data_IF_858696382547
#
_entry.id   IF_858696382547
#
_cell.length_a   1.000
_cell.length_b   1.000
_cell.length_c   1.000
_cell.angle_alpha   90.00
_cell.angle_beta   90.00
_cell.angle_gamma   90.00
#
_symmetry.space_group_name_H-M   'P 1'
#
loop_
_entity.id
_entity.type
_entity.pdbx_description
1 polymer ?
#
# COMPACT_ATOMS: atom_id res chain seq x y z
N UNK A 1 -50.95 -14.36 10.91
CA UNK A 1 -49.81 -15.06 9.72
C UNK A 1 -48.41 -15.32 10.93
N UNK A 2 -48.49 -16.62 10.51
CA UNK A 2 -47.51 -17.14 11.06
C UNK A 2 -46.40 -17.02 10.71
N UNK A 3 -45.48 -16.20 11.44
CA UNK A 3 -43.84 -16.22 10.87
C UNK A 3 -43.17 -17.64 11.13
N UNK A 4 -42.68 -17.84 9.99
CA UNK A 4 -42.05 -19.57 9.89
C UNK A 4 -40.97 -18.63 10.41
N UNK A 5 -40.28 -19.85 11.50
CA UNK A 5 -39.03 -19.73 12.19
C UNK A 5 -37.89 -20.24 10.61
N UNK A 6 -37.15 -19.07 9.97
CA UNK A 6 -36.19 -19.03 8.87
C UNK A 6 -35.35 -20.10 9.97
N UNK A 7 -35.26 -21.58 9.97
CA UNK A 7 -33.79 -22.03 10.46
C UNK A 7 -32.39 -21.68 9.33
N UNK A 8 -31.74 -21.57 10.10
CA UNK A 8 -30.47 -21.30 9.43
C UNK A 8 -29.78 -22.40 9.81
N UNK A 9 -29.22 -22.76 7.97
CA UNK A 9 -28.79 -23.68 7.42
C UNK A 9 -27.58 -24.29 8.78
N UNK A 10 -27.56 -25.04 8.75
CA UNK A 10 -26.72 -26.12 9.94
C UNK A 10 -25.27 -26.15 8.69
N UNK A 11 -24.28 -24.70 9.83
CA UNK A 11 -22.90 -24.33 8.47
C UNK A 11 -22.19 -25.80 8.62
N UNK A 12 -21.71 -26.39 7.08
CA UNK A 12 -20.74 -27.50 6.98
C UNK A 12 -19.94 -27.93 7.99
N UNK A 13 -19.71 -29.25 8.30
CA UNK A 13 -18.81 -29.38 9.34
C UNK A 13 -17.50 -28.92 8.75
N UNK A 14 -16.69 -28.24 9.28
CA UNK A 14 -15.35 -27.77 8.78
C UNK A 14 -14.50 -29.37 8.70
N UNK A 15 -13.44 -28.63 8.24
CA UNK A 15 -12.64 -30.10 8.07
C UNK A 15 -11.82 -30.04 9.45
N UNK A 16 -11.54 -31.51 10.17
CA UNK A 16 -10.88 -31.37 11.42
C UNK A 16 -9.26 -30.44 11.44
N UNK A 17 -8.38 -30.58 10.72
CA UNK A 17 -7.82 -29.43 9.86
C UNK A 17 -7.10 -28.49 10.08
N UNK A 18 -8.33 -27.98 10.08
CA UNK A 18 -9.23 -26.14 9.60
C UNK A 18 -9.79 -25.92 11.42
N UNK A 19 -10.25 -26.62 11.51
CA UNK A 19 -11.31 -26.62 13.09
C UNK A 19 -9.96 -26.59 13.73
N UNK A 20 -9.14 -27.28 14.28
CA UNK A 20 -7.75 -27.16 14.79
C UNK A 20 -7.02 -25.83 14.69
N UNK A 21 -6.88 -25.13 13.43
CA UNK A 21 -6.09 -24.11 13.41
C UNK A 21 -6.90 -23.16 13.86
N UNK A 22 -8.27 -22.99 13.76
CA UNK A 22 -9.05 -21.92 14.13
C UNK A 22 -9.06 -21.92 15.60
N UNK A 23 -9.16 -22.84 16.66
CA UNK A 23 -8.87 -23.29 17.77
C UNK A 23 -7.63 -22.78 18.77
N UNK A 24 -6.35 -23.40 17.68
CA UNK A 24 -5.60 -23.28 18.64
C UNK A 24 -4.58 -21.81 17.62
N UNK A 25 -5.04 -21.37 16.91
CA UNK A 25 -4.19 -20.08 16.54
C UNK A 25 -5.03 -18.83 16.57
N UNK A 26 -6.48 -19.05 15.44
CA UNK A 26 -7.47 -17.77 14.93
C UNK A 26 -7.80 -17.26 16.67
N UNK A 27 -8.42 -18.52 17.09
CA UNK A 27 -9.34 -17.96 18.60
C UNK A 27 -8.27 -16.91 19.85
N UNK A 28 -7.41 -17.69 19.37
CA UNK A 28 -6.45 -17.31 20.90
C UNK A 28 -5.90 -16.21 20.64
N UNK A 29 -5.13 -16.03 19.57
CA UNK A 29 -4.83 -14.71 19.12
C UNK A 29 -6.03 -13.49 18.53
N UNK A 30 -7.62 -14.04 18.50
CA UNK A 30 -8.08 -12.77 18.80
C UNK A 30 -8.69 -12.43 20.20
N UNK A 31 -8.81 -13.53 20.76
CA UNK A 31 -8.98 -12.92 22.42
C UNK A 31 -7.52 -12.28 23.10
N UNK A 32 -6.63 -12.85 22.69
CA UNK A 32 -5.21 -12.22 23.17
C UNK A 32 -5.13 -10.74 22.79
N UNK A 33 -5.01 -10.44 21.16
CA UNK A 33 -4.67 -9.44 21.00
C UNK A 33 -6.14 -8.26 20.57
N UNK A 34 -6.93 -9.07 20.78
CA UNK A 34 -8.21 -7.90 20.32
C UNK A 34 -9.41 -8.32 21.44
N UNK A 35 -9.12 -8.52 22.69
CA UNK A 35 -10.05 -8.60 23.42
C UNK A 35 -11.78 -9.60 23.42
N UNK A 36 -11.39 -10.68 21.89
CA UNK A 36 -12.50 -11.42 21.74
C UNK A 36 -13.68 -10.11 20.73
N UNK A 37 -12.96 -9.20 20.52
CA UNK A 37 -14.00 -8.20 19.68
C UNK A 37 -12.78 -7.78 17.97
N UNK A 38 -13.74 -6.72 17.55
CA UNK A 38 -13.00 -6.37 16.61
C UNK A 38 -12.12 -5.12 16.79
N UNK A 39 -11.01 -4.92 15.77
CA UNK A 39 -10.20 -3.98 16.10
C UNK A 39 -10.67 -2.36 16.07
N UNK A 40 -12.13 -2.08 15.27
CA UNK A 40 -12.37 -0.87 15.83
C UNK A 40 -13.20 -0.85 16.96
N UNK A 41 -12.88 -1.05 18.01
CA UNK A 41 -14.04 -0.70 19.14
C UNK A 41 -13.73 0.63 19.75
N UNK A 42 -14.49 1.06 19.95
CA UNK A 42 -15.05 2.55 20.68
C UNK A 42 -16.17 2.78 20.67
N UNK A 43 -16.69 4.13 21.46
CA UNK A 43 -18.35 4.41 21.13
C UNK A 43 -17.41 5.31 19.96
N UNK A 44 -18.82 5.47 19.12
CA UNK A 44 -18.50 6.72 17.79
C UNK A 44 -17.91 8.10 18.83
N UNK A 45 -17.02 8.76 17.69
CA UNK A 45 -16.66 10.01 18.65
C UNK A 45 -18.31 10.94 17.96
N UNK A 46 -17.46 11.63 19.69
CA UNK A 46 -18.87 12.91 19.03
C UNK A 46 -18.60 13.76 18.41
N UNK A 47 -19.44 14.70 17.91
CA UNK A 47 -19.45 16.04 16.75
C UNK A 47 -18.19 16.69 16.60
N UNK A 48 -17.88 16.81 18.20
CA UNK A 48 -16.63 18.12 18.00
C UNK A 48 -15.30 17.26 18.44
N UNK A 49 -15.64 15.71 18.53
CA UNK A 49 -13.86 15.49 18.50
C UNK A 49 -13.52 15.31 17.46
N UNK A 50 -11.95 15.86 17.61
CA UNK A 50 -10.43 16.00 16.71
C UNK A 50 -10.57 14.38 16.29
N UNK A 51 -10.75 14.06 15.36
CA UNK A 51 -10.71 12.83 14.66
C UNK A 51 -9.08 12.45 14.25
N UNK A 52 -8.30 11.39 14.48
CA UNK A 52 -6.87 11.26 14.00
C UNK A 52 -6.73 9.83 13.80
N UNK A 53 -8.18 9.02 13.88
CA UNK A 53 -8.52 7.42 13.28
C UNK A 53 -9.32 7.64 11.70
N UNK A 54 -8.33 8.40 10.78
CA UNK A 54 -8.63 8.62 9.66
C UNK A 54 -7.57 8.68 8.62
N UNK A 55 -7.63 8.29 7.79
CA UNK A 55 -6.34 8.42 6.62
C UNK A 55 -6.85 9.80 5.98
N UNK A 56 -7.50 10.45 6.33
CA UNK A 56 -7.94 11.58 5.44
C UNK A 56 -7.14 13.04 5.30
N UNK A 57 -6.15 12.55 5.33
CA UNK A 57 -5.11 13.85 6.28
C UNK A 57 -5.21 15.30 5.89
N UNK A 58 -5.91 15.51 4.64
CA UNK A 58 -5.80 17.00 4.21
C UNK A 58 -7.60 17.30 4.39
N UNK A 59 -8.21 16.35 4.88
CA UNK A 59 -9.50 16.46 5.19
C UNK A 59 -10.50 17.09 4.29
N UNK A 60 -10.10 16.72 3.04
CA UNK A 60 -10.51 16.73 1.65
C UNK A 60 -12.02 15.82 1.30
N UNK A 61 -12.26 15.14 2.22
CA UNK A 61 -12.83 13.68 1.18
C UNK A 61 -14.26 14.44 1.30
N UNK A 62 -14.76 15.19 1.63
CA UNK A 62 -16.27 16.35 1.75
C UNK A 62 -16.10 17.14 1.10
N UNK A 63 -15.29 17.36 0.28
CA UNK A 63 -15.07 18.84 -0.13
C UNK A 63 -15.96 19.25 -1.50
N UNK A 64 -16.83 20.24 -1.32
CA UNK A 64 -17.66 20.27 -2.55
C UNK A 64 -17.70 20.18 -3.91
N UNK A 65 -15.98 20.20 -4.15
CA UNK A 65 -15.97 20.31 -5.80
C UNK A 65 -15.35 18.83 -6.06
N UNK A 66 -14.66 18.12 -5.07
CA UNK A 66 -14.64 16.90 -5.23
C UNK A 66 -15.92 15.93 -5.48
N UNK A 67 -16.78 16.38 -4.58
CA UNK A 67 -17.89 15.60 -4.56
C UNK A 67 -18.52 16.00 -5.90
N UNK A 68 -19.02 17.22 -6.03
CA UNK A 68 -19.59 17.39 -7.33
C UNK A 68 -18.98 17.02 -8.46
N UNK A 69 -17.64 16.79 -8.80
CA UNK A 69 -17.05 15.74 -9.88
C UNK A 69 -17.78 14.74 -9.80
N UNK A 70 -17.46 13.80 -8.74
CA UNK A 70 -17.89 12.83 -8.72
C UNK A 70 -19.32 12.36 -9.17
N UNK A 71 -19.92 13.38 -8.93
CA UNK A 71 -21.15 13.22 -8.86
C UNK A 71 -21.72 13.50 -11.02
N UNK A 72 -20.92 14.89 -11.01
CA UNK A 72 -20.80 14.92 -12.55
C UNK A 72 -20.30 13.43 -13.75
N UNK A 73 -19.36 12.86 -12.85
CA UNK A 73 -18.41 12.07 -13.93
C UNK A 73 -19.17 10.92 -13.67
N UNK A 74 -20.62 10.25 -12.38
CA UNK A 74 -20.96 9.16 -12.64
C UNK A 74 -22.34 9.62 -13.74
N UNK A 75 -22.86 10.93 -13.74
CA UNK A 75 -24.07 11.03 -14.44
C UNK A 75 -23.38 11.29 -16.30
N UNK A 76 -22.50 11.93 -15.80
CA UNK A 76 -21.98 11.70 -17.70
C UNK A 76 -21.14 10.49 -18.37
N UNK A 77 -20.69 9.67 -17.60
CA UNK A 77 -19.92 8.64 -18.34
C UNK A 77 -19.74 7.23 -17.06
N UNK A 78 -20.80 6.92 -17.06
CA UNK A 78 -21.08 5.73 -16.29
C UNK A 78 -20.60 4.42 -17.09
N UNK A 79 -20.44 4.91 -18.45
CA UNK A 79 -19.90 3.36 -18.94
C UNK A 79 -17.83 3.22 -18.40
N UNK A 80 -17.27 4.31 -18.03
CA UNK A 80 -15.86 3.92 -18.02
C UNK A 80 -16.08 3.74 -16.32
N UNK A 81 -16.90 3.79 -15.81
CA UNK A 81 -16.39 3.00 -13.72
C UNK A 81 -16.93 1.39 -13.65
N UNK A 82 -17.26 0.87 -14.70
CA UNK A 82 -17.30 -0.36 -15.08
C UNK A 82 -16.24 -1.17 -16.24
N UNK A 83 -15.79 -0.08 -16.72
CA UNK A 83 -14.75 -0.99 -17.82
C UNK A 83 -13.20 -1.44 -16.76
N UNK A 84 -12.69 -2.72 -17.33
CA UNK A 84 -11.78 -3.35 -17.11
C UNK A 84 -10.62 -2.07 -17.28
N UNK A 85 -9.58 -2.07 -16.99
CA UNK A 85 -8.25 -1.44 -17.52
C UNK A 85 -7.71 -1.56 -18.65
N UNK A 86 -7.74 -2.47 -18.80
CA UNK A 86 -7.31 -2.70 -20.20
C UNK A 86 -7.81 -2.73 -21.55
N UNK A 87 -9.07 -2.11 -21.58
CA UNK A 87 -10.23 -1.61 -22.46
C UNK A 87 -9.99 -0.15 -22.18
N UNK A 88 -9.41 0.46 -21.33
CA UNK A 88 -9.04 2.30 -21.39
C UNK A 88 -8.08 2.48 -22.76
N UNK A 89 -9.25 2.73 -24.03
CA UNK A 89 -7.72 3.01 -24.98
C UNK A 89 -7.84 4.57 -25.15
N UNK A 90 -7.02 5.25 -25.52
CA UNK A 90 -7.06 6.39 -26.10
C UNK A 90 -6.94 7.36 -25.04
N UNK A 91 -7.39 8.85 -25.58
CA UNK A 91 -7.65 9.69 -24.42
C UNK A 91 -8.17 9.37 -23.42
N UNK A 92 -8.59 8.43 -22.83
CA UNK A 92 -9.64 8.16 -21.58
C UNK A 92 -9.09 9.04 -20.46
N UNK A 93 -10.13 9.76 -19.63
CA UNK A 93 -9.46 10.29 -18.68
C UNK A 93 -8.79 9.84 -17.18
N UNK A 94 -8.91 8.44 -17.42
CA UNK A 94 -7.65 7.65 -16.65
C UNK A 94 -6.58 7.64 -16.95
N UNK A 95 -6.05 7.55 -18.44
CA UNK A 95 -4.83 7.66 -18.42
C UNK A 95 -4.54 9.11 -18.91
N UNK A 96 -5.10 10.35 -19.13
CA UNK A 96 -4.60 11.61 -18.34
C UNK A 96 -4.30 11.82 -17.08
N UNK A 97 -5.49 10.97 -15.92
CA UNK A 97 -4.49 11.04 -14.49
C UNK A 97 -3.42 10.45 -14.36
N UNK A 98 -3.26 8.95 -14.81
CA UNK A 98 -1.84 8.71 -15.24
C UNK A 98 -0.48 9.43 -15.41
N UNK A 99 -0.71 9.69 -16.21
CA UNK A 99 0.34 10.92 -16.80
C UNK A 99 0.38 11.97 -16.05
N UNK A 100 -0.86 12.86 -15.42
CA UNK A 100 -0.68 13.84 -14.62
C UNK A 100 -0.40 13.30 -12.97
N UNK A 101 -0.17 12.57 -12.92
CA UNK A 101 0.44 11.38 -11.66
C UNK A 101 1.89 10.95 -11.61
N UNK A 102 2.13 10.76 -12.65
CA UNK A 102 3.22 10.33 -12.99
C UNK A 102 4.11 11.54 -13.25
N UNK A 103 3.94 12.72 -13.65
CA UNK A 103 4.57 14.01 -13.73
C UNK A 103 4.39 14.55 -12.58
N UNK A 104 3.96 14.40 -11.44
CA UNK A 104 3.89 15.23 -10.28
C UNK A 104 4.79 13.86 -9.41
N UNK A 105 4.79 12.83 -9.80
CA UNK A 105 6.25 12.09 -8.93
C UNK A 105 7.46 12.26 -9.29
N UNK A 106 7.50 12.68 -10.36
CA UNK A 106 8.82 12.98 -11.32
C UNK A 106 8.91 11.48 -12.04
N UNK A 107 8.07 10.54 -12.79
CA UNK A 107 8.28 9.51 -13.27
C UNK A 107 7.66 9.78 -14.77
N UNK A 108 8.40 8.64 -15.32
CA UNK A 108 8.14 9.19 -16.68
C UNK A 108 6.80 8.30 -17.62
N UNK A 109 6.07 7.47 -16.78
CA UNK A 109 5.19 6.55 -16.92
C UNK A 109 4.48 6.15 -15.45
N UNK A 110 3.18 6.18 -15.37
CA UNK A 110 2.42 5.36 -14.09
C UNK A 110 1.07 4.74 -14.53
N UNK A 111 0.79 3.96 -13.42
CA UNK A 111 0.06 3.38 -13.43
C UNK A 111 -1.24 2.72 -12.70
N UNK A 112 -2.30 3.40 -12.47
CA UNK A 112 -3.79 2.91 -11.42
C UNK A 112 -4.01 1.78 -11.32
N UNK A 113 -4.40 1.40 -10.34
CA UNK A 113 -4.21 -0.08 -9.89
C UNK A 113 -5.90 0.48 -9.13
N UNK A 114 -6.74 -0.49 -8.60
CA UNK A 114 -8.02 -0.45 -7.91
C UNK A 114 -7.15 -0.07 -6.07
N UNK A 115 -6.09 -0.32 -6.03
CA UNK A 115 -5.79 0.08 -4.54
C UNK A 115 -4.33 0.00 -4.63
N UNK A 116 -3.72 0.76 -3.66
CA UNK A 116 -2.24 0.96 -3.10
C UNK A 116 -1.78 -0.73 -2.76
N UNK A 117 -2.89 -1.53 -2.15
CA UNK A 117 -2.24 -2.89 -1.93
C UNK A 117 -2.08 -3.79 -3.36
N UNK A 118 -2.79 -3.61 -4.28
CA UNK A 118 -2.83 -4.15 -5.47
C UNK A 118 -1.58 -3.77 -6.25
N UNK A 119 -1.58 -1.94 -6.56
CA UNK A 119 -0.43 -1.76 -6.84
C UNK A 119 0.81 -2.30 -6.66
N UNK A 120 1.02 -2.38 -5.37
CA UNK A 120 2.10 -3.04 -4.59
C UNK A 120 2.72 -4.44 -4.98
N UNK A 121 1.78 -5.36 -4.73
CA UNK A 121 1.60 -6.72 -4.63
C UNK A 121 1.78 -6.91 -6.49
N UNK A 122 1.01 -6.07 -7.52
CA UNK A 122 1.53 -6.61 -8.89
C UNK A 122 2.60 -5.98 -9.52
N UNK A 123 3.31 -4.82 -8.72
CA UNK A 123 4.75 -4.38 -9.32
C UNK A 123 5.54 -5.04 -8.88
N UNK A 124 5.66 -5.52 -7.39
CA UNK A 124 6.47 -6.82 -7.43
C UNK A 124 6.54 -8.08 -7.72
N UNK A 125 5.77 -8.63 -8.56
CA UNK A 125 4.89 -9.89 -9.51
C UNK A 125 5.96 -9.06 -10.72
N UNK A 126 5.79 -8.04 -10.55
CA UNK A 126 6.39 -8.01 -12.67
C UNK A 126 7.52 -7.58 -11.99
N UNK A 127 8.40 -6.97 -11.45
CA UNK A 127 10.13 -6.55 -11.53
C UNK A 127 10.41 -7.59 -10.35
N UNK A 128 10.43 -8.78 -9.84
CA UNK A 128 10.81 -9.88 -9.45
C UNK A 128 10.63 -11.15 -9.59
N UNK A 129 11.37 -11.59 -8.95
CA UNK A 129 11.21 -13.12 -9.50
C UNK A 129 12.36 -14.01 -8.71
N UNK A 130 12.14 -15.64 -8.43
CA UNK A 130 12.98 -16.41 -7.58
C UNK A 130 14.54 -16.32 -7.40
N UNK A 131 15.39 -15.19 -8.38
CA UNK A 131 16.37 -15.15 -8.45
C UNK A 131 16.55 -13.37 -8.61
N UNK A 132 15.51 -12.77 -7.85
CA UNK A 132 16.01 -11.61 -7.55
C UNK A 132 15.86 -11.44 -5.69
N UNK A 133 17.09 -11.13 -5.45
CA UNK A 133 17.21 -10.58 -3.88
C UNK A 133 16.30 -9.36 -3.49
N UNK A 134 14.94 -9.72 -2.78
CA UNK A 134 14.17 -8.11 -2.01
C UNK A 134 14.48 -8.32 -0.89
N UNK A 135 15.32 -7.10 -0.64
CA UNK A 135 15.54 -6.66 0.50
C UNK A 135 14.26 -5.80 1.62
N UNK A 136 13.91 -6.42 2.38
CA UNK A 136 12.49 -5.93 2.64
C UNK A 136 12.95 -4.94 4.46
N UNK A 137 12.27 -3.30 4.55
CA UNK A 137 12.31 -2.92 5.51
C UNK A 137 11.36 -3.78 6.71
N UNK A 138 11.77 -4.00 8.24
CA UNK A 138 10.92 -5.42 8.51
C UNK A 138 9.62 -4.37 9.06
N UNK A 139 9.56 -2.56 8.99
CA UNK A 139 8.21 -2.52 9.31
C UNK A 139 7.79 -2.31 8.08
N UNK A 140 7.92 -2.53 6.68
CA UNK A 140 7.73 -2.13 5.57
C UNK A 140 5.93 -2.53 5.35
N UNK A 141 5.35 -2.14 4.65
CA UNK A 141 3.42 -2.24 4.89
C UNK A 141 3.12 -3.57 4.16
N UNK A 142 2.33 -4.35 4.20
CA UNK A 142 2.03 -5.78 4.63
C UNK A 142 2.29 -6.27 3.24
N UNK A 143 1.63 -5.27 2.16
CA UNK A 143 1.62 -5.92 0.67
C UNK A 143 2.76 -5.76 -0.20
N UNK A 144 3.75 -4.90 0.35
CA UNK A 144 4.89 -4.81 -0.24
C UNK A 144 5.82 -6.44 0.34
N UNK A 145 5.31 -7.14 1.24
CA UNK A 145 5.51 -8.52 2.11
C UNK A 145 5.25 -9.65 0.91
N UNK A 146 3.75 -9.34 1.04
CA UNK A 146 2.82 -10.28 0.15
C UNK A 146 3.23 -10.05 -1.22
N UNK A 147 3.72 -8.83 -2.07
CA UNK A 147 3.91 -8.64 -3.60
C UNK A 147 5.59 -9.63 -3.55
N UNK A 148 6.18 -9.47 -2.53
CA UNK A 148 7.27 -10.16 -2.99
C UNK A 148 7.17 -11.87 -2.80
N UNK A 149 6.57 -12.18 -1.96
CA UNK A 149 5.98 -13.57 -1.39
C UNK A 149 5.66 -14.15 -2.87
N UNK A 150 4.45 -13.75 -3.31
CA UNK A 150 4.28 -13.38 -4.33
C UNK A 150 4.95 -13.72 -5.98
N UNK A 151 5.97 -13.21 -6.27
CA UNK A 151 6.84 -12.99 -6.86
C UNK A 151 7.64 -14.00 -6.73
N UNK A 152 7.56 -15.28 -5.30
CA UNK A 152 8.75 -16.08 -4.89
C UNK A 152 10.14 -15.69 -5.00
N UNK A 153 10.53 -14.41 -4.95
CA UNK A 153 12.06 -14.36 -4.14
C UNK A 153 11.89 -13.91 -3.22
N UNK A 154 13.23 -14.38 -2.57
CA UNK A 154 14.34 -14.25 -1.66
C UNK A 154 13.91 -12.91 -1.09
N UNK A 155 13.14 -13.25 -0.01
CA UNK A 155 13.49 -12.02 1.02
C UNK A 155 14.09 -12.05 2.05
N UNK A 156 14.79 -10.65 2.27
CA UNK A 156 15.45 -10.97 3.08
C UNK A 156 15.44 -9.32 3.96
N UNK A 157 14.68 -9.54 5.43
CA UNK A 157 14.31 -8.36 6.17
C UNK A 157 15.82 -7.81 6.76
N UNK A 158 15.86 -6.34 6.29
CA UNK A 158 16.71 -5.80 7.03
C UNK A 158 15.94 -4.81 8.30
N UNK A 159 16.59 -4.65 9.35
CA UNK A 159 16.20 -3.56 10.55
C UNK A 159 15.73 -2.51 10.15
N UNK A 160 14.16 -2.04 10.51
CA UNK A 160 14.16 -0.60 10.44
C UNK A 160 14.96 0.40 10.03
N UNK A 161 14.80 0.83 9.22
CA UNK A 161 15.88 2.17 9.05
C UNK A 161 17.11 2.04 9.31
N UNK A 162 17.60 0.75 9.23
CA UNK A 162 19.42 0.55 9.14
C UNK A 162 20.06 -0.21 8.15
N UNK A 163 20.73 1.22 7.50
CA UNK A 163 21.28 1.49 6.28
C UNK A 163 22.54 0.27 6.28
N UNK A 164 23.09 0.46 7.49
CA UNK A 164 24.44 -0.80 8.09
C UNK A 164 23.87 -2.16 7.85
N UNK A 165 22.62 -2.40 8.29
CA UNK A 165 22.34 -3.89 8.04
C UNK A 165 21.98 -4.38 6.64
N UNK A 166 21.14 -3.37 5.96
CA UNK A 166 20.89 -3.24 4.62
C UNK A 166 22.20 -3.84 3.64
N UNK A 167 22.86 -2.78 4.05
CA UNK A 167 24.38 -2.88 3.64
C UNK A 167 25.08 -4.27 3.64
N UNK A 168 25.03 -5.23 4.84
CA UNK A 168 25.53 -6.43 5.41
C UNK A 168 24.53 -7.66 4.19
N UNK A 169 23.03 -7.67 4.31
CA UNK A 169 22.77 -8.35 3.68
C UNK A 169 23.16 -8.47 2.27
N UNK A 170 23.38 -6.80 1.71
CA UNK A 170 23.27 -6.63 -0.03
C UNK A 170 24.70 -7.73 -0.43
N UNK A 171 25.85 -7.44 0.83
CA UNK A 171 27.36 -7.79 0.51
C UNK A 171 27.44 -9.39 0.28
N UNK A 172 26.07 -10.10 1.28
CA UNK A 172 25.93 -11.25 1.11
C UNK A 172 25.14 -11.86 0.35
N UNK A 173 24.22 -11.16 -0.47
CA UNK A 173 23.17 -12.12 -0.71
C UNK A 173 22.97 -11.58 -2.54
N UNK A 174 23.98 -10.18 -2.38
CA UNK A 174 24.37 -9.36 -3.89
C UNK A 174 23.44 -8.67 -4.11
N UNK A 175 23.59 -8.01 -5.36
CA UNK A 175 22.21 -6.64 -5.68
C UNK A 175 21.37 -7.28 -5.68
N UNK A 176 20.56 -6.43 -5.49
CA UNK A 176 18.66 -6.88 -5.40
C UNK A 176 17.50 -5.48 -5.71
N UNK A 177 16.98 -5.87 -5.22
CA UNK A 177 15.40 -4.88 -4.88
C UNK A 177 15.08 -4.66 -3.34
N UNK A 178 15.79 -2.99 -3.31
CA UNK A 178 15.35 -2.56 -1.96
C UNK A 178 13.72 -2.75 -2.12
N UNK A 179 13.20 -2.43 -0.54
CA UNK A 179 11.83 -1.83 -0.54
C UNK A 179 11.31 -1.50 0.78
N UNK A 180 10.89 0.18 0.46
CA UNK A 180 10.58 0.63 1.59
C UNK A 180 9.36 1.44 1.46
N UNK A 181 8.33 2.13 2.65
CA UNK A 181 7.82 2.67 3.09
C UNK A 181 8.60 4.31 2.94
N UNK A 182 8.01 5.24 2.39
CA UNK A 182 8.82 6.44 2.29
C UNK A 182 8.10 7.09 3.91
N UNK A 183 6.69 6.99 4.32
CA UNK A 183 6.62 7.23 5.84
C UNK A 183 6.04 6.08 6.07
N UNK A 184 6.38 5.47 7.54
CA UNK A 184 5.78 4.13 7.75
C UNK A 184 4.28 4.41 8.70
N UNK A 185 3.06 3.72 8.16
CA UNK A 185 2.03 3.75 8.72
C UNK A 185 1.39 3.52 9.97
N UNK A 186 2.49 2.40 10.44
CA UNK A 186 2.56 2.21 11.77
C UNK A 186 2.91 3.01 13.26
N UNK A 187 3.94 3.56 12.83
CA UNK A 187 5.21 4.46 13.49
C UNK A 187 5.01 6.40 13.18
N UNK A 188 4.39 6.08 11.69
CA UNK A 188 4.98 7.62 11.47
C UNK A 188 6.57 8.23 11.06
N UNK A 189 6.90 7.05 11.00
CA UNK A 189 8.39 6.91 11.15
C UNK A 189 8.62 7.70 9.94
N UNK A 190 9.61 8.54 9.32
CA UNK A 190 10.02 8.85 7.88
C UNK A 190 11.29 8.15 7.31
N UNK A 191 11.59 6.96 6.78
CA UNK A 191 12.51 6.46 6.12
C UNK A 191 13.73 7.49 5.76
N UNK A 192 14.81 6.72 6.05
CA UNK A 192 15.90 7.19 5.95
C UNK A 192 16.90 7.38 4.21
N UNK A 193 15.65 7.85 3.52
CA UNK A 193 16.33 7.68 1.98
C UNK A 193 17.35 7.82 1.83
N UNK A 194 18.02 8.51 1.85
CA UNK A 194 19.46 9.17 1.92
C UNK A 194 20.40 8.37 2.05
N UNK A 195 20.76 7.93 3.16
CA UNK A 195 21.07 6.73 3.34
C UNK A 195 21.25 5.24 2.93
N UNK A 196 19.63 5.22 2.43
CA UNK A 196 19.34 3.71 2.28
C UNK A 196 19.21 3.71 0.24
N UNK A 197 19.38 5.07 0.12
CA UNK A 197 19.84 5.00 -1.59
C UNK A 197 21.01 5.00 -1.63
N UNK A 198 21.99 5.72 -0.62
CA UNK A 198 23.60 5.23 -0.83
C UNK A 198 24.09 4.19 -0.79
N UNK A 199 23.19 3.30 -0.04
CA UNK A 199 23.79 1.79 -0.30
C UNK A 199 22.99 1.25 -1.30
N UNK A 200 22.12 1.34 -1.67
CA UNK A 200 21.39 1.18 -3.22
C UNK A 200 22.20 1.28 -4.37
N UNK A 201 22.83 2.34 -4.67
CA UNK A 201 23.69 2.87 -5.64
C UNK A 201 25.22 2.60 -5.44
N UNK A 202 25.64 2.05 -4.17
CA UNK A 202 26.89 1.54 -4.12
C UNK A 202 27.13 0.42 -4.15
N UNK A 203 26.01 -0.10 -4.24
CA UNK A 203 26.06 -1.63 -4.55
C UNK A 203 25.26 -2.58 -6.13
N UNK A 204 24.83 -1.56 -6.73
CA UNK A 204 24.08 -1.55 -7.45
C UNK A 204 22.50 -1.83 -7.67
N UNK A 205 22.00 -1.69 -6.58
CA UNK A 205 20.88 -2.65 -6.17
C UNK A 205 19.65 -1.65 -7.21
N UNK A 206 18.50 -1.70 -7.00
CA UNK A 206 17.29 -0.66 -7.43
C UNK A 206 16.55 -0.66 -6.31
N UNK A 207 15.53 0.24 -5.99
CA UNK A 207 15.01 0.94 -5.33
C UNK A 207 13.36 0.90 -5.65
N UNK A 208 12.16 0.24 -4.85
CA UNK A 208 11.29 0.20 -4.95
C UNK A 208 10.78 1.20 -3.23
N UNK A 209 10.37 2.60 -3.50
CA UNK A 209 9.25 3.57 -2.34
C UNK A 209 7.78 3.78 -2.51
N UNK A 210 6.93 3.14 -1.34
CA UNK A 210 5.91 3.37 -1.12
C UNK A 210 5.49 4.57 -0.42
N UNK A 211 4.82 5.50 -1.75
CA UNK A 211 4.60 6.66 -0.90
C UNK A 211 3.36 7.00 -0.45
N UNK A 212 2.57 5.86 -0.26
CA UNK A 212 0.88 6.05 0.65
C UNK A 212 0.89 6.74 1.70
N UNK A 213 2.16 7.24 2.14
CA UNK A 213 2.04 8.37 3.78
C UNK A 213 2.68 9.51 3.38
N UNK A 214 3.05 9.69 2.41
CA UNK A 214 4.03 11.18 1.82
C UNK A 214 3.13 11.76 0.53
N UNK A 215 2.51 11.26 0.01
CA UNK A 215 1.62 11.57 -1.25
C UNK A 215 1.08 12.69 -1.28
N UNK A 216 0.79 13.48 -1.77
CA UNK A 216 -0.29 14.79 -1.11
C UNK A 216 0.15 15.45 0.37
N UNK A 217 0.91 14.92 0.78
CA UNK A 217 1.06 15.60 2.46
C UNK A 217 2.79 16.35 2.47
N UNK A 218 3.86 15.66 1.56
CA UNK A 218 4.96 16.11 1.59
C UNK A 218 5.57 16.70 0.38
N UNK A 219 6.84 17.41 0.46
CA UNK A 219 7.28 18.11 -0.93
C UNK A 219 6.34 18.79 -1.56
N UNK A 220 7.15 19.27 -2.54
CA UNK A 220 6.24 20.06 -3.57
C UNK A 220 5.05 20.13 -4.03
N UNK A 221 4.06 20.50 -4.27
CA UNK A 221 2.79 20.73 -4.43
C UNK A 221 2.12 18.66 -3.78
N UNK A 222 2.57 18.60 -2.81
CA UNK A 222 1.99 17.12 -2.58
C UNK A 222 3.19 15.86 -3.13
N UNK A 223 4.25 15.95 -3.50
CA UNK A 223 4.70 15.43 -4.61
C UNK A 223 5.47 14.10 -3.83
N UNK A 224 4.92 14.07 -2.58
CA UNK A 224 6.07 12.85 -1.94
C UNK A 224 7.13 13.05 -0.93
N UNK A 225 7.57 12.44 0.06
CA UNK A 225 8.74 12.53 0.48
C UNK A 225 10.26 12.45 -0.49
N UNK A 226 10.23 11.91 -1.47
CA UNK A 226 11.18 11.67 -2.48
C UNK A 226 11.49 13.44 -3.43
N UNK A 227 9.73 13.51 -3.85
CA UNK A 227 10.07 15.01 -4.00
C UNK A 227 10.70 16.06 -3.40
N UNK A 228 10.44 15.77 -1.60
CA UNK A 228 10.71 16.56 -0.85
C UNK A 228 12.65 16.76 -0.39
N UNK A 229 13.23 15.52 -0.61
CA UNK A 229 14.71 15.39 -0.37
C UNK A 229 14.78 15.19 -2.09
N UNK A 230 14.70 15.90 -2.85
CA UNK A 230 15.48 16.04 -4.27
C UNK A 230 15.83 14.48 -4.45
N UNK A 231 15.56 13.60 -4.62
CA UNK A 231 15.67 12.17 -4.43
C UNK A 231 14.67 11.19 -6.02
N UNK A 232 14.09 12.31 -6.51
CA UNK A 232 12.81 11.67 -7.62
C UNK A 232 13.65 10.68 -8.37
N UNK A 233 14.63 11.17 -8.92
CA UNK A 233 15.49 11.42 -10.02
C UNK A 233 16.53 9.32 -9.61
N UNK A 234 17.10 9.20 -8.51
CA UNK A 234 17.49 8.51 -7.77
C UNK A 234 16.59 6.71 -7.50
N UNK A 235 15.73 6.83 -6.81
CA UNK A 235 14.32 6.19 -7.24
C UNK A 235 13.80 5.40 -8.16
N UNK A 236 14.18 4.25 -8.35
CA UNK A 236 13.64 3.18 -9.28
C UNK A 236 11.91 3.63 -9.60
N UNK A 237 11.53 3.16 -8.33
CA UNK A 237 9.96 2.84 -8.35
C UNK A 237 9.23 3.50 -7.43
N UNK A 238 8.01 4.06 -7.82
CA UNK A 238 7.26 4.59 -6.86
C UNK A 238 6.07 4.38 -6.88
N UNK A 239 5.11 3.52 -5.43
CA UNK A 239 4.07 3.45 -5.51
C UNK A 239 3.27 4.47 -3.97
N UNK A 240 1.87 4.16 -4.68
CA UNK A 240 1.39 5.20 -3.60
C UNK A 240 -0.39 4.65 -3.74
N UNK A 241 -1.19 5.30 -2.30
CA UNK A 241 -2.27 5.22 -2.43
C UNK A 241 -3.36 6.56 -2.56
N UNK A 242 -4.37 6.72 -3.85
CA UNK A 242 -4.73 7.35 -3.62
C UNK A 242 -5.93 7.86 -2.49
N UNK A 243 -5.94 6.93 -1.36
CA UNK A 243 -7.09 6.65 -0.63
C UNK A 243 -6.67 7.18 0.74
N UNK A 244 -5.61 8.43 0.87
CA UNK A 244 -4.84 8.91 2.26
C UNK A 244 -5.13 10.48 2.02
#
# INVERSE_FOLDING_TARGET
LDVKQVTTPSEPPLGLALQRRIDTEFVPRWHSQWGGKFVLHGSPPGPDAIRLDGNDYLGISGHPDIVQAQVNALRCDHESVIQSGVFLLGEHPVRKLEAELAALVGKQDGLICQSGYAANIGLLQAIADPKTPVYLDALAHASLWEGAHAARAPIHAFRHNDPQHLQRLIAQHGPGLVVVDSVYSTTGAACRLVDILDVCEANGSMILVDESHSLGTHGPQGAGLCAELGLTDRVHFITASLAK
#
